data_IF_858380888328
#
_entry.id   IF_858380888328
#
_cell.length_a   1.000
_cell.length_b   1.000
_cell.length_c   1.000
_cell.angle_alpha   90.00
_cell.angle_beta   90.00
_cell.angle_gamma   90.00
#
_symmetry.space_group_name_H-M   'P 1'
#
loop_
_entity.id
_entity.type
_entity.pdbx_description
1 polymer ?
#
# COMPACT_ATOMS: atom_id res chain seq x y z
N UNK A 1 -10.67 12.93 -17.30
CA UNK A 1 -11.50 13.27 -17.23
C UNK A 1 -12.72 12.06 -17.11
N UNK A 2 -12.85 11.16 -18.43
CA UNK A 2 -13.64 9.99 -18.31
C UNK A 2 -13.20 9.37 -17.27
N UNK A 3 -12.19 8.67 -16.76
CA UNK A 3 -11.94 7.93 -15.92
C UNK A 3 -11.88 8.47 -14.39
N UNK A 4 -11.42 10.08 -13.83
CA UNK A 4 -11.82 10.75 -13.05
C UNK A 4 -13.32 10.51 -12.44
N UNK A 5 -13.92 11.19 -13.31
CA UNK A 5 -15.79 10.94 -13.46
C UNK A 5 -16.16 9.50 -13.16
N UNK A 6 -15.95 8.49 -13.92
CA UNK A 6 -16.30 7.23 -13.87
C UNK A 6 -15.71 7.03 -11.99
N UNK A 7 -14.59 7.14 -11.58
CA UNK A 7 -13.58 6.09 -10.55
C UNK A 7 -14.61 7.28 -9.11
N UNK A 8 -14.46 8.11 -9.65
CA UNK A 8 -15.42 9.13 -7.91
C UNK A 8 -16.64 8.48 -7.97
N UNK A 9 -17.49 8.66 -9.11
CA UNK A 9 -19.05 8.28 -9.29
C UNK A 9 -19.18 7.04 -7.96
N UNK A 10 -18.11 5.79 -9.02
CA UNK A 10 -18.41 4.44 -8.14
C UNK A 10 -17.73 4.33 -6.63
N UNK A 11 -16.82 5.20 -6.92
CA UNK A 11 -16.40 5.39 -5.16
C UNK A 11 -17.63 5.84 -4.19
N UNK A 12 -18.07 6.76 -4.79
CA UNK A 12 -19.47 7.14 -3.96
C UNK A 12 -20.20 6.32 -3.41
N UNK A 13 -20.70 5.56 -4.65
CA UNK A 13 -21.73 4.40 -4.54
C UNK A 13 -21.12 3.47 -3.26
N UNK A 14 -20.00 2.88 -3.34
CA UNK A 14 -19.36 2.08 -2.24
C UNK A 14 -19.27 2.79 -1.02
N UNK A 15 -19.28 3.79 -0.69
CA UNK A 15 -19.06 4.63 0.37
C UNK A 15 -20.53 4.30 1.13
N UNK A 16 -21.11 5.43 0.14
CA UNK A 16 -22.76 5.08 0.74
C UNK A 16 -23.32 3.53 1.26
N UNK A 17 -23.17 2.70 0.22
CA UNK A 17 -23.27 0.94 0.19
C UNK A 17 -23.19 0.89 1.88
N UNK A 18 -21.30 0.92 1.70
CA UNK A 18 -20.89 0.19 2.62
C UNK A 18 -20.73 1.26 4.48
N UNK A 19 -20.35 2.45 4.36
CA UNK A 19 -20.29 3.27 5.74
C UNK A 19 -21.00 2.57 6.91
N UNK A 20 -22.42 2.15 6.81
CA UNK A 20 -22.80 1.80 7.94
C UNK A 20 -22.48 0.24 8.28
N UNK A 21 -21.96 -0.19 8.23
CA UNK A 21 -20.71 -1.68 8.47
C UNK A 21 -20.00 -1.53 9.23
N UNK A 22 -20.17 -1.88 10.52
CA UNK A 22 -19.22 -1.77 11.46
C UNK A 22 -18.07 -2.86 11.77
N UNK A 23 -18.18 -3.34 10.53
CA UNK A 23 -16.54 -4.45 10.20
C UNK A 23 -15.69 -3.72 8.78
N UNK A 24 -16.17 -2.33 8.62
CA UNK A 24 -15.23 -1.83 7.74
C UNK A 24 -14.65 -0.87 8.58
N UNK A 25 -13.33 -0.92 8.41
CA UNK A 25 -12.59 -0.52 9.83
C UNK A 25 -11.25 0.76 9.28
N UNK A 26 -11.49 0.92 7.64
CA UNK A 26 -11.03 1.98 6.55
C UNK A 26 -11.41 1.91 5.09
N UNK A 27 -10.83 2.93 4.63
CA UNK A 27 -11.06 3.17 3.19
C UNK A 27 -9.75 3.55 2.33
N UNK A 28 -9.58 2.73 1.23
CA UNK A 28 -8.65 2.60 0.18
C UNK A 28 -9.31 3.18 -1.11
N UNK A 29 -9.22 3.97 -1.52
CA UNK A 29 -9.88 4.36 -3.14
C UNK A 29 -8.60 3.74 -3.95
N UNK A 30 -7.44 4.07 -3.96
CA UNK A 30 -7.01 3.30 -5.01
C UNK A 30 -5.37 2.44 -4.08
N UNK A 31 -4.89 1.71 -4.71
CA UNK A 31 -4.19 0.04 -4.63
C UNK A 31 -2.76 0.42 -5.60
N UNK A 32 -1.41 0.79 -4.94
CA UNK A 32 -0.51 0.25 -5.57
C UNK A 32 -0.47 1.54 -6.99
N UNK A 33 -0.59 2.60 -7.24
CA UNK A 33 -1.12 3.31 -7.77
C UNK A 33 -1.94 3.25 -9.36
N UNK A 34 -2.74 1.97 -9.05
CA UNK A 34 -3.40 1.08 -10.59
C UNK A 34 -4.41 2.51 -11.04
N UNK A 35 -3.84 2.95 -11.84
CA UNK A 35 -5.07 4.36 -13.02
C UNK A 35 -4.00 5.29 -12.89
N UNK A 36 -3.67 5.21 -11.99
CA UNK A 36 -2.64 6.55 -11.50
C UNK A 36 -0.71 6.23 -11.54
N UNK A 37 -0.39 5.61 -12.17
CA UNK A 37 1.01 5.15 -12.24
C UNK A 37 1.99 5.70 -12.14
N UNK A 38 2.00 6.96 -12.69
CA UNK A 38 2.86 8.34 -12.90
C UNK A 38 2.86 9.56 -11.48
N UNK A 39 2.04 9.31 -10.33
CA UNK A 39 2.20 10.18 -9.75
C UNK A 39 3.34 10.82 -9.62
N UNK A 40 4.80 10.55 -9.16
CA UNK A 40 5.48 11.22 -8.64
C UNK A 40 6.01 12.38 -9.49
N UNK A 41 6.18 12.05 -11.19
CA UNK A 41 5.73 13.13 -11.82
C UNK A 41 4.65 13.91 -12.56
N UNK A 42 3.28 13.27 -12.38
CA UNK A 42 2.19 13.60 -12.64
C UNK A 42 1.17 14.51 -11.50
N UNK A 43 1.21 15.84 -11.81
CA UNK A 43 0.54 16.64 -9.98
C UNK A 43 -1.05 16.20 -10.19
N UNK A 44 -1.50 16.25 -11.74
CA UNK A 44 -2.77 15.86 -11.79
C UNK A 44 -3.29 14.25 -11.35
N UNK A 45 -2.19 13.43 -11.35
CA UNK A 45 -2.33 12.12 -10.87
C UNK A 45 -2.37 12.14 -8.94
N UNK A 46 -1.65 13.02 -8.38
CA UNK A 46 -1.43 13.42 -7.02
C UNK A 46 -2.98 14.14 -6.43
N UNK A 47 -3.35 14.74 -7.57
CA UNK A 47 -4.29 15.86 -7.09
C UNK A 47 -5.73 14.69 -7.04
N UNK A 48 -5.78 14.03 -7.68
CA UNK A 48 -6.85 12.85 -7.86
C UNK A 48 -6.85 12.06 -6.60
N UNK A 49 -5.58 11.72 -5.99
CA UNK A 49 -5.53 10.61 -5.04
C UNK A 49 -6.07 11.22 -3.98
N UNK A 50 -5.59 12.68 -3.49
CA UNK A 50 -5.49 13.66 -2.43
C UNK A 50 -7.21 14.26 -2.61
N UNK A 51 -7.98 14.46 -3.94
CA UNK A 51 -9.28 14.77 -3.82
C UNK A 51 -10.27 13.69 -3.39
N UNK A 52 -9.90 12.41 -3.72
CA UNK A 52 -10.86 11.01 -3.06
C UNK A 52 -10.64 10.83 -1.72
N UNK A 53 -9.05 11.20 -1.26
CA UNK A 53 -9.28 11.28 0.40
C UNK A 53 -9.79 12.08 1.18
N UNK A 54 -10.31 13.48 0.53
CA UNK A 54 -10.86 14.45 1.21
C UNK A 54 -12.26 14.01 1.03
N UNK A 55 -12.70 13.72 -0.32
CA UNK A 55 -14.06 13.36 -0.72
C UNK A 55 -14.54 12.36 0.47
N UNK A 56 -13.41 11.31 0.95
CA UNK A 56 -14.09 9.83 1.64
C UNK A 56 -14.19 10.69 2.91
N UNK A 57 -13.23 11.57 3.92
CA UNK A 57 -13.27 11.94 4.22
C UNK A 57 -14.55 12.83 5.02
N UNK A 58 -14.69 13.59 4.13
CA UNK A 58 -16.32 14.54 4.41
C UNK A 58 -17.40 13.78 4.35
N UNK A 59 -17.37 12.32 3.55
CA UNK A 59 -18.70 11.77 3.99
C UNK A 59 -18.81 10.48 5.13
N UNK A 60 -17.45 10.15 5.39
CA UNK A 60 -17.02 9.20 6.38
C UNK A 60 -16.13 9.76 7.04
N UNK A 61 -16.03 10.87 7.87
CA UNK A 61 -14.98 11.01 9.08
C UNK A 61 -14.47 10.23 10.28
N UNK A 62 -15.21 9.03 10.43
CA UNK A 62 -15.19 8.01 11.54
C UNK A 62 -14.02 7.26 11.61
N UNK A 63 -14.01 6.89 9.83
CA UNK A 63 -12.75 5.82 9.82
C UNK A 63 -11.70 6.46 8.97
N UNK A 64 -10.19 6.08 9.34
CA UNK A 64 -9.05 6.01 8.41
C UNK A 64 -9.28 6.00 6.96
N UNK A 65 -8.28 6.72 5.80
CA UNK A 65 -8.20 6.80 5.13
C UNK A 65 -7.09 6.73 4.23
N UNK A 66 -6.28 5.71 3.33
CA UNK A 66 -5.60 5.44 2.72
C UNK A 66 -5.29 5.88 1.13
N UNK A 67 -4.81 6.90 1.19
CA UNK A 67 -4.87 7.93 -0.42
C UNK A 67 -4.58 6.61 -1.45
N UNK A 68 -3.35 5.91 -1.13
CA UNK A 68 -3.40 5.04 -2.16
C UNK A 68 -2.30 3.91 -1.51
N UNK A 69 -2.93 3.02 -1.60
CA UNK A 69 -2.33 2.04 -0.31
C UNK A 69 -0.64 1.68 -1.29
N UNK A 70 0.18 0.59 -0.61
CA UNK A 70 1.38 -0.16 -0.53
C UNK A 70 2.39 1.37 -0.71
N UNK A 71 2.44 2.45 -1.08
CA UNK A 71 3.50 3.45 -1.74
C UNK A 71 2.68 4.70 -2.48
N UNK A 72 3.72 5.49 -2.39
CA UNK A 72 3.38 7.36 -3.33
C UNK A 72 2.06 7.54 -2.39
N UNK A 73 1.87 7.95 -1.30
CA UNK A 73 0.68 8.86 -0.93
C UNK A 73 0.72 9.84 -0.68
N UNK A 74 -0.07 10.25 -0.70
CA UNK A 74 -0.67 11.88 -1.25
C UNK A 74 -0.96 12.40 0.30
N UNK A 75 -1.70 12.02 1.10
CA UNK A 75 -2.05 11.88 2.59
C UNK A 75 -2.59 10.88 2.89
N UNK A 76 -2.13 10.38 4.05
CA UNK A 76 -3.10 8.78 4.73
C UNK A 76 -3.46 9.09 6.09
N UNK A 77 -3.91 8.61 6.55
CA UNK A 77 -4.49 8.69 8.25
C UNK A 77 -3.43 7.51 8.45
N UNK A 78 -3.11 6.21 7.83
CA UNK A 78 -2.32 5.24 8.09
C UNK A 78 -1.32 5.01 6.80
N UNK A 79 -0.23 4.90 6.55
CA UNK A 79 1.05 4.89 5.87
C UNK A 79 1.27 3.38 5.60
N UNK A 80 0.62 2.65 4.65
CA UNK A 80 0.85 1.35 4.03
C UNK A 80 2.05 1.31 3.46
N UNK A 81 2.46 -0.36 3.18
CA UNK A 81 3.60 -0.78 2.69
C UNK A 81 3.38 -2.46 1.99
N UNK A 82 4.20 -1.94 0.87
CA UNK A 82 3.92 -3.09 -0.03
C UNK A 82 5.53 -3.57 -0.08
N UNK A 83 5.57 -5.48 0.79
CA UNK A 83 7.23 -5.60 0.85
C UNK A 83 7.22 -6.73 0.91
N UNK A 84 7.25 -7.38 -0.46
CA UNK A 84 7.18 -8.76 -0.72
C UNK A 84 8.78 -9.18 -0.89
N UNK A 85 9.45 -8.81 0.00
CA UNK A 85 11.26 -9.25 0.63
C UNK A 85 10.86 -10.46 1.01
N UNK A 86 11.81 -11.46 0.90
CA UNK A 86 11.95 -13.05 1.13
C UNK A 86 12.85 -13.15 1.85
N UNK A 87 13.50 -11.99 1.98
CA UNK A 87 14.93 -12.04 3.40
C UNK A 87 14.89 -11.50 4.24
N UNK A 88 14.46 -12.08 5.49
CA UNK A 88 14.23 -11.49 6.98
C UNK A 88 15.33 -10.68 7.33
N UNK A 89 16.81 -10.27 6.92
CA UNK A 89 17.24 -9.51 7.70
C UNK A 89 16.59 -8.22 6.87
N UNK A 90 16.25 -8.04 5.45
CA UNK A 90 16.17 -6.76 4.92
C UNK A 90 14.67 -6.68 5.64
N UNK A 91 14.06 -7.29 5.69
CA UNK A 91 12.64 -6.85 6.64
C UNK A 91 12.89 -6.09 7.98
N UNK A 92 14.20 -7.13 8.78
CA UNK A 92 14.08 -6.69 10.63
C UNK A 92 14.89 -4.97 9.38
N UNK A 93 15.81 -4.89 8.91
CA UNK A 93 16.96 -3.69 8.71
C UNK A 93 15.32 -2.70 8.41
N UNK A 94 14.64 -2.48 7.84
CA UNK A 94 13.15 -1.55 7.46
C UNK A 94 12.39 -1.63 8.65
N UNK A 95 12.25 -2.72 9.40
CA UNK A 95 11.03 -2.53 10.52
C UNK A 95 11.12 -3.03 11.59
N UNK A 96 12.93 -3.20 12.15
CA UNK A 96 13.00 -3.75 13.13
C UNK A 96 12.52 -2.69 14.61
N UNK A 97 12.51 -1.57 14.41
CA UNK A 97 12.45 -0.55 14.93
C UNK A 97 11.73 0.99 14.64
N UNK A 98 11.94 1.60 15.38
CA UNK A 98 10.54 2.94 15.07
C UNK A 98 11.96 3.64 14.25
N UNK A 99 12.74 3.81 14.51
CA UNK A 99 13.44 4.72 13.87
C UNK A 99 14.10 4.02 12.75
N UNK A 100 14.26 3.17 11.94
CA UNK A 100 14.55 1.86 11.03
C UNK A 100 12.96 2.65 10.26
N UNK A 101 11.62 2.71 10.62
CA UNK A 101 10.84 2.84 10.13
C UNK A 101 10.76 4.22 9.46
N UNK A 102 11.41 5.04 10.23
CA UNK A 102 11.02 6.77 9.87
C UNK A 102 12.06 7.16 8.94
N UNK A 103 13.24 6.50 9.02
CA UNK A 103 14.27 6.50 7.85
C UNK A 103 13.92 6.23 6.65
N UNK A 104 12.80 5.56 6.22
CA UNK A 104 12.30 5.16 4.96
C UNK A 104 11.38 6.05 4.48
N UNK A 105 11.34 7.49 5.35
CA UNK A 105 11.06 8.41 4.44
C UNK A 105 11.50 9.47 3.69
N UNK A 106 13.04 9.20 4.11
CA UNK A 106 14.28 9.87 3.08
C UNK A 106 14.78 9.11 2.03
N UNK A 107 14.26 7.90 1.78
CA UNK A 107 14.55 7.15 1.12
C UNK A 107 13.74 6.37 0.11
N UNK A 108 13.80 5.75 -0.73
CA UNK A 108 13.10 4.74 -1.29
C UNK A 108 12.42 3.51 -0.89
N UNK A 109 11.31 2.97 -0.47
CA UNK A 109 10.91 2.11 0.07
C UNK A 109 11.03 0.92 -0.86
N UNK A 110 10.28 -0.49 -0.58
CA UNK A 110 10.97 -1.45 -0.98
C UNK A 110 10.53 -1.89 -2.59
N UNK A 111 9.25 -1.36 -3.05
CA UNK A 111 9.48 -1.23 -4.58
C UNK A 111 10.44 -0.05 -5.17
N UNK A 112 11.04 0.66 -5.00
CA UNK A 112 12.33 1.51 -5.60
C UNK A 112 11.32 2.48 -5.40
N UNK A 113 9.99 3.34 -4.98
CA UNK A 113 8.81 4.11 -5.05
C UNK A 113 8.71 4.72 -2.99
N UNK A 114 8.87 5.86 -3.40
CA UNK A 114 8.65 7.06 -2.44
C UNK A 114 7.32 6.45 -1.71
N UNK A 115 7.79 6.67 -0.37
CA UNK A 115 6.53 6.42 0.64
C UNK A 115 5.65 7.17 0.78
N UNK A 116 6.08 8.67 0.81
CA UNK A 116 5.25 10.04 0.71
C UNK A 116 6.04 10.67 -0.73
N UNK A 117 4.88 11.43 -1.39
CA UNK A 117 5.09 12.41 -2.47
C UNK A 117 4.60 13.69 -2.06
N UNK A 118 4.06 13.81 -1.36
CA UNK A 118 3.71 15.53 -0.42
C UNK A 118 4.85 15.54 0.62
N UNK A 119 5.19 16.49 1.33
CA UNK A 119 5.70 17.34 2.45
C UNK A 119 4.69 16.66 3.47
N UNK A 120 4.75 16.24 4.65
CA UNK A 120 3.53 16.12 5.48
C UNK A 120 4.18 16.32 6.71
N UNK A 121 4.43 17.11 7.55
CA UNK A 121 4.96 17.43 8.74
C UNK A 121 4.87 16.56 9.58
N UNK A 122 3.74 15.55 9.37
CA UNK A 122 2.90 14.70 10.31
C UNK A 122 3.25 13.11 9.57
N UNK A 123 4.14 13.00 8.60
CA UNK A 123 4.21 12.01 7.84
C UNK A 123 4.28 10.62 8.78
N UNK A 124 5.90 11.45 9.61
CA UNK A 124 6.56 10.33 10.89
C UNK A 124 6.05 10.34 11.41
N UNK A 125 4.96 10.74 12.31
CA UNK A 125 4.15 10.46 13.49
C UNK A 125 2.97 9.66 13.29
N UNK A 126 2.67 9.36 11.91
CA UNK A 126 1.20 8.36 11.47
C UNK A 126 1.73 6.79 11.68
N UNK A 127 0.80 5.89 11.51
CA UNK A 127 1.13 4.67 12.40
C UNK A 127 1.65 4.24 10.67
N UNK A 128 2.25 3.39 10.38
CA UNK A 128 2.84 2.36 9.41
C UNK A 128 2.32 1.29 9.16
N UNK A 129 1.96 0.41 8.26
CA UNK A 129 1.45 -0.72 8.48
C UNK A 129 1.65 -1.59 7.01
N UNK A 130 2.59 -2.32 7.24
CA UNK A 130 2.65 -3.62 6.25
C UNK A 130 1.57 -4.38 5.84
N UNK A 131 0.55 -3.74 4.66
CA UNK A 131 -0.35 -4.01 4.59
C UNK A 131 -0.39 -5.21 2.96
N UNK A 132 0.78 -6.09 2.54
CA UNK A 132 0.93 -6.27 1.74
C UNK A 132 2.30 -7.16 2.08
N UNK A 133 2.31 -8.41 2.04
CA UNK A 133 3.80 -8.99 2.38
C UNK A 133 3.50 -10.89 2.11
N UNK A 134 4.97 -11.45 1.51
CA UNK A 134 4.68 -13.00 1.77
C UNK A 134 5.16 -13.23 0.36
N UNK A 135 4.12 -14.18 -0.34
CA UNK A 135 4.13 -14.15 -1.69
C UNK A 135 5.36 -15.41 -1.90
N UNK A 136 5.74 -16.27 -1.13
CA UNK A 136 6.51 -17.68 -0.86
C UNK A 136 5.37 -19.03 -1.90
N UNK A 137 5.96 -19.51 -2.64
CA UNK A 137 4.77 -20.74 -3.45
C UNK A 137 6.07 -21.53 -3.70
N UNK A 138 5.57 -22.37 -3.71
CA UNK A 138 6.56 -23.89 -4.75
C UNK A 138 6.46 -23.86 -6.13
N UNK A 139 7.53 -23.80 -6.65
CA UNK A 139 8.11 -23.56 -7.90
C UNK A 139 6.35 -24.43 -8.60
N UNK A 140 6.09 -22.84 -10.03
CA UNK A 140 4.95 -23.68 -10.44
C UNK A 140 5.24 -25.10 -11.37
N UNK A 141 4.07 -26.05 -11.22
CA UNK A 141 4.40 -26.63 -12.37
C UNK A 141 4.83 -26.33 -13.80
N UNK A 142 5.20 -27.09 -15.28
CA UNK A 142 5.62 -26.40 -16.23
C UNK A 142 4.04 -26.36 -17.45
N UNK A 143 4.16 -24.81 -17.44
CA UNK A 143 2.87 -24.27 -17.91
C UNK A 143 1.79 -23.89 -17.10
N UNK A 144 1.84 -23.63 -16.29
CA UNK A 144 1.33 -22.99 -15.06
C UNK A 144 1.90 -21.41 -14.78
N UNK A 145 0.63 -20.13 -14.88
CA UNK A 145 0.95 -19.12 -14.52
C UNK A 145 1.40 -18.74 -13.16
N UNK A 146 2.46 -18.12 -13.24
CA UNK A 146 2.87 -17.77 -11.51
C UNK A 146 2.91 -16.28 -11.39
N UNK A 147 2.20 -16.36 -10.13
CA UNK A 147 2.15 -14.72 -10.34
C UNK A 147 2.79 -14.45 -8.46
N UNK A 148 3.32 -14.91 -7.89
CA UNK A 148 4.58 -14.94 -6.64
C UNK A 148 5.33 -14.00 -6.97
N UNK A 149 6.28 -14.03 -5.59
CA UNK A 149 7.03 -13.43 -5.70
C UNK A 149 8.58 -14.26 -5.60
N UNK A 150 8.80 -15.57 -4.85
CA UNK A 150 9.80 -16.32 -4.86
C UNK A 150 9.11 -17.52 -4.74
N UNK A 151 9.79 -18.34 -5.35
CA UNK A 151 9.63 -19.72 -5.42
C UNK A 151 10.52 -21.08 -4.44
N UNK A 152 9.91 -21.93 -4.20
CA UNK A 152 10.86 -22.94 -3.47
C UNK A 152 10.93 -24.37 -3.64
N UNK A 153 11.66 -25.20 -3.97
CA UNK A 153 11.59 -26.45 -4.73
C UNK A 153 11.41 -27.53 -3.74
N UNK A 154 11.58 -27.71 -2.32
CA UNK A 154 11.47 -28.33 -1.31
C UNK A 154 10.68 -27.80 -0.10
N UNK A 155 10.06 -28.77 0.58
CA UNK A 155 9.29 -28.30 2.05
C UNK A 155 10.10 -27.82 3.32
N UNK A 156 11.41 -28.39 3.00
CA UNK A 156 12.61 -27.71 4.17
C UNK A 156 12.87 -26.51 3.09
N UNK A 157 13.28 -25.92 2.50
CA UNK A 157 13.20 -24.99 1.56
C UNK A 157 12.32 -24.03 1.95
N UNK A 158 11.08 -24.48 1.79
CA UNK A 158 10.01 -23.03 2.38
C UNK A 158 10.04 -23.22 4.01
N UNK A 159 10.24 -24.05 4.84
CA UNK A 159 9.97 -23.58 6.28
C UNK A 159 11.59 -23.16 6.56
N UNK A 160 12.66 -23.12 6.10
CA UNK A 160 14.10 -22.44 6.64
C UNK A 160 13.83 -21.03 5.91
N UNK A 161 12.78 -20.79 4.66
CA UNK A 161 13.09 -19.25 4.40
C UNK A 161 11.63 -18.60 5.35
N UNK A 162 10.62 -19.54 5.42
CA UNK A 162 9.62 -18.67 6.18
C UNK A 162 9.81 -18.84 7.70
N UNK A 163 10.82 -19.21 8.47
CA UNK A 163 11.47 -19.49 9.32
C UNK A 163 12.99 -18.03 9.71
N UNK A 164 12.88 -17.87 8.76
CA UNK A 164 13.83 -16.68 8.57
C UNK A 164 13.16 -15.09 8.53
N UNK A 165 11.92 -15.02 7.99
CA UNK A 165 10.63 -13.68 8.09
C UNK A 165 10.61 -13.41 9.13
#
# INVERSE_FOLDING_TARGET
DRMVKRLTSEWLEVLERDRSHPCVVAWVPINESWGITDMAGRPEQQALALALYHLTRAIDPTRPVISNDGWEHTTSDILSIHDYSVDGAHLAARYGDADKVAAMFDHFGPQRRRLMLRQDPAASSRPVMVSEFGGLSYHPSRGEDWFGYATVTSPEDYQTLLGDL
#
